data_IF_912830280423
#
_entry.id   IF_912830280423
#
_cell.length_a   1.000
_cell.length_b   1.000
_cell.length_c   1.000
_cell.angle_alpha   90.00
_cell.angle_beta   90.00
_cell.angle_gamma   90.00
#
_symmetry.space_group_name_H-M   'P 1'
#
loop_
_entity.id
_entity.type
_entity.pdbx_description
1 polymer ?
#
# COMPACT_ATOMS: atom_id res chain seq x y z
N UNK A 1 17.81 11.02 -20.51
CA UNK A 1 17.28 10.19 -21.26
C UNK A 1 17.11 8.52 -20.93
N UNK A 2 18.08 7.98 -20.61
CA UNK A 2 18.04 6.53 -20.33
C UNK A 2 17.09 5.98 -18.97
N UNK A 3 17.63 7.29 -17.65
CA UNK A 3 17.06 6.40 -16.33
C UNK A 3 15.92 6.85 -16.38
N UNK A 4 15.08 7.25 -16.95
CA UNK A 4 13.41 7.28 -17.23
C UNK A 4 12.96 6.03 -17.77
N UNK A 5 13.58 5.10 -18.64
CA UNK A 5 13.10 4.66 -19.42
C UNK A 5 13.73 2.79 -18.40
N UNK A 6 14.50 2.95 -17.50
CA UNK A 6 14.49 2.42 -16.23
C UNK A 6 13.74 1.95 -15.62
N UNK A 7 13.30 2.94 -14.96
CA UNK A 7 12.42 3.80 -14.22
C UNK A 7 10.71 3.03 -14.42
N UNK A 8 10.58 3.61 -15.62
CA UNK A 8 9.80 3.34 -16.04
C UNK A 8 9.24 1.48 -16.49
N UNK A 9 10.21 0.94 -16.77
CA UNK A 9 10.52 -0.36 -16.55
C UNK A 9 9.85 -1.66 -15.68
N UNK A 10 10.86 -1.01 -14.74
CA UNK A 10 10.68 -1.23 -13.23
C UNK A 10 8.86 -0.77 -12.66
N UNK A 11 8.59 0.47 -12.92
CA UNK A 11 6.99 0.56 -12.71
C UNK A 11 6.38 -0.33 -13.23
N UNK A 12 6.30 -0.52 -14.92
CA UNK A 12 5.90 -1.45 -15.70
C UNK A 12 5.88 -2.53 -15.18
N UNK A 13 7.05 -3.27 -14.81
CA UNK A 13 7.12 -4.72 -14.05
C UNK A 13 6.21 -4.95 -12.30
N UNK A 14 6.49 -3.83 -11.73
CA UNK A 14 5.45 -3.57 -10.07
C UNK A 14 4.31 -3.57 -10.64
N UNK A 15 3.77 -2.65 -11.57
CA UNK A 15 1.90 -2.29 -11.37
C UNK A 15 1.57 -2.69 -12.53
N UNK A 16 2.26 -3.66 -13.61
CA UNK A 16 1.35 -4.12 -14.54
C UNK A 16 0.79 -5.53 -13.75
N UNK A 17 1.28 -6.07 -11.97
CA UNK A 17 0.26 -6.57 -11.52
C UNK A 17 -0.26 -5.88 -10.12
N UNK A 18 -0.24 -4.61 -10.40
CA UNK A 18 -1.70 -3.74 -9.20
C UNK A 18 -2.92 -3.37 -9.87
N UNK A 19 -3.72 -4.58 -10.35
CA UNK A 19 -5.15 -4.58 -10.99
C UNK A 19 -6.10 -2.85 -10.73
N UNK A 20 -6.32 -2.93 -11.33
CA UNK A 20 -7.60 -1.39 -10.94
C UNK A 20 -8.77 -2.01 -9.60
N UNK A 21 -8.78 -3.50 -9.85
CA UNK A 21 -9.68 -3.72 -8.49
C UNK A 21 -8.40 -3.61 -7.31
N UNK A 22 -7.24 -3.48 -7.08
CA UNK A 22 -6.64 -3.43 -6.13
C UNK A 22 -6.75 -1.52 -5.33
N UNK A 23 -6.78 -0.80 -6.69
CA UNK A 23 -6.71 0.45 -6.47
C UNK A 23 -8.49 1.09 -6.21
N UNK A 24 -9.14 0.42 -6.78
CA UNK A 24 -10.69 0.17 -6.13
C UNK A 24 -11.08 -0.25 -5.19
N UNK A 25 -10.35 -1.51 -4.69
CA UNK A 25 -10.16 -1.76 -3.05
C UNK A 25 -9.54 -1.17 -2.20
N UNK A 26 -8.54 -0.49 -2.43
CA UNK A 26 -8.05 0.48 -1.51
C UNK A 26 -9.05 1.86 -1.37
N UNK A 27 -9.55 2.56 -2.40
CA UNK A 27 -10.64 3.16 -2.29
C UNK A 27 -11.68 2.96 -1.71
N UNK A 28 -12.36 1.93 -1.74
CA UNK A 28 -13.46 1.29 -0.93
C UNK A 28 -13.07 1.08 0.76
N UNK A 29 -11.64 0.58 1.05
CA UNK A 29 -11.29 0.63 2.29
C UNK A 29 -10.98 1.83 3.16
N UNK A 30 -10.21 2.95 2.44
CA UNK A 30 -10.12 4.12 2.61
C UNK A 30 -11.94 5.11 2.58
N UNK A 31 -12.74 4.56 1.86
CA UNK A 31 -14.37 5.28 2.52
C UNK A 31 -14.64 4.66 3.79
N UNK A 32 -14.39 3.20 4.14
CA UNK A 32 -15.10 2.88 4.71
C UNK A 32 -14.42 2.96 6.27
N UNK A 33 -12.68 3.37 6.25
CA UNK A 33 -12.09 3.69 7.23
C UNK A 33 -11.20 4.37 6.82
N UNK A 34 -11.24 5.57 6.79
CA UNK A 34 -10.20 6.50 6.07
C UNK A 34 -8.94 6.75 6.96
N UNK A 35 -9.58 6.82 8.64
CA UNK A 35 -8.28 7.00 9.57
C UNK A 35 -7.36 5.61 9.41
N UNK A 36 -7.67 4.22 9.73
CA UNK A 36 -6.68 3.42 9.68
C UNK A 36 -6.07 3.16 8.09
N UNK A 37 -6.63 3.62 6.90
CA UNK A 37 -5.46 4.00 5.63
C UNK A 37 -4.58 5.14 6.12
N UNK A 38 -4.81 6.06 6.77
CA UNK A 38 -3.89 7.11 7.05
C UNK A 38 -2.80 6.50 7.98
N UNK A 39 -3.08 5.79 9.01
CA UNK A 39 -2.17 5.36 9.87
C UNK A 39 -1.38 4.55 9.56
N UNK A 40 -1.96 3.71 8.33
CA UNK A 40 -1.55 2.28 7.52
C UNK A 40 -0.03 3.28 6.74
N UNK A 41 -0.32 4.46 6.02
CA UNK A 41 0.08 5.39 4.75
C UNK A 41 1.36 5.80 5.83
N UNK A 42 0.90 6.74 6.71
CA UNK A 42 1.88 7.35 7.95
C UNK A 42 3.21 6.42 8.37
N UNK A 43 2.66 5.27 8.86
CA UNK A 43 3.40 4.33 9.65
C UNK A 43 4.53 3.99 8.52
N UNK A 44 3.83 3.06 7.26
CA UNK A 44 4.44 3.22 6.16
C UNK A 44 5.49 3.85 5.51
N UNK A 45 5.05 5.27 5.75
CA UNK A 45 6.16 6.23 5.25
C UNK A 45 7.13 6.60 6.24
N UNK A 46 7.08 6.54 7.63
CA UNK A 46 8.08 6.31 9.13
C UNK A 46 8.89 5.32 8.61
N UNK A 47 8.99 4.09 8.19
CA UNK A 47 9.10 2.87 8.35
C UNK A 47 10.69 3.17 6.89
N UNK A 48 10.22 3.26 6.15
CA UNK A 48 10.51 3.71 4.45
C UNK A 48 11.65 5.02 4.92
N UNK A 49 11.22 6.37 5.52
CA UNK A 49 12.30 6.87 6.00
C UNK A 49 13.22 6.33 6.70
N UNK A 50 12.55 5.45 7.57
CA UNK A 50 14.18 4.74 8.45
C UNK A 50 14.61 3.78 7.73
N UNK A 51 14.60 3.67 6.10
CA UNK A 51 15.21 3.13 5.69
C UNK A 51 14.90 1.05 5.43
N UNK A 52 13.71 1.34 5.52
CA UNK A 52 13.47 0.10 5.61
C UNK A 52 12.88 0.12 4.24
N UNK A 53 12.74 -1.20 3.24
CA UNK A 53 12.41 -1.30 1.72
C UNK A 53 10.64 -1.00 1.76
N UNK A 54 10.00 -0.28 0.86
CA UNK A 54 8.35 -0.30 0.77
C UNK A 54 8.02 -1.25 0.98
N UNK A 55 7.81 -2.43 0.21
CA UNK A 55 7.03 -3.74 0.55
C UNK A 55 7.37 -4.14 1.66
N UNK A 56 8.40 -4.40 2.64
CA UNK A 56 8.87 -4.42 4.08
C UNK A 56 7.82 -3.91 4.95
N UNK A 57 7.75 -2.28 4.97
CA UNK A 57 7.15 -1.53 5.38
C UNK A 57 5.85 -1.67 4.96
N UNK A 58 4.90 -1.83 4.03
CA UNK A 58 3.72 -2.09 3.99
C UNK A 58 2.93 -3.29 4.78
N UNK A 59 3.83 -4.86 4.16
CA UNK A 59 4.39 -5.67 5.19
C UNK A 59 3.82 -5.89 6.56
N UNK A 60 5.13 -5.18 7.35
CA UNK A 60 4.82 -4.54 8.62
C UNK A 60 3.54 -4.09 9.43
N UNK A 61 2.99 -3.28 8.42
CA UNK A 61 2.51 -2.14 9.07
C UNK A 61 0.88 -3.00 8.47
N UNK A 62 0.47 -3.30 7.38
CA UNK A 62 -0.76 -4.47 7.28
C UNK A 62 -0.75 -5.40 8.19
N UNK A 63 0.49 -5.78 8.63
CA UNK A 63 0.14 -7.12 10.30
C UNK A 63 0.04 -6.14 11.07
N UNK A 64 0.20 -5.00 11.87
CA UNK A 64 0.29 -4.38 12.50
C UNK A 64 -1.61 -4.20 12.90
N UNK A 65 -2.07 -3.61 11.42
CA UNK A 65 -3.47 -3.36 11.49
C UNK A 65 -4.24 -4.72 10.91
N UNK A 66 -3.55 -5.93 10.70
CA UNK A 66 -4.21 -7.27 10.06
C UNK A 66 -6.12 -7.05 10.63
N UNK A 67 -5.83 -7.05 12.33
CA UNK A 67 -6.66 -7.03 12.58
C UNK A 67 -8.13 -5.73 12.62
N UNK A 68 -7.55 -4.97 12.17
CA UNK A 68 -8.56 -3.89 11.75
C UNK A 68 -8.71 -3.88 10.27
N UNK A 69 -7.82 -4.25 9.26
CA UNK A 69 -8.16 -4.67 7.86
C UNK A 69 -9.51 -5.88 7.96
N UNK A 70 -9.11 -6.93 9.03
CA UNK A 70 -10.11 -8.13 8.24
C UNK A 70 -11.40 -8.05 9.17
N UNK A 71 -11.14 -6.78 10.16
CA UNK A 71 -12.83 -6.78 10.67
C UNK A 71 -13.65 -5.41 9.30
N UNK A 72 -12.70 -4.97 9.01
CA UNK A 72 -13.24 -4.22 7.77
C UNK A 72 -13.76 -5.19 6.49
N UNK A 73 -12.94 -5.68 6.11
CA UNK A 73 -13.31 -6.57 5.46
C UNK A 73 -14.48 -7.60 5.57
N UNK A 74 -14.74 -7.61 6.76
CA UNK A 74 -16.35 -8.34 7.20
C UNK A 74 -17.61 -7.78 6.81
N UNK A 75 -16.90 -6.08 7.19
CA UNK A 75 -17.94 -5.01 7.03
C UNK A 75 -18.19 -4.75 5.12
N UNK A 76 -18.01 -5.20 4.70
CA UNK A 76 -17.57 -5.34 2.95
C UNK A 76 -18.25 -6.28 2.19
#
# INVERSE_FOLDING_TARGET
MFKNFLVKKLMKAQLKNLPKDQAEMIGAMVEKNPELFMKIAKESQELVKGGKDQMTAMMEVSKKYRKELEQLGKQI
#
